data_IF_207305493190
#
_entry.id   IF_207305493190
#
_cell.length_a   1.000
_cell.length_b   1.000
_cell.length_c   1.000
_cell.angle_alpha   90.00
_cell.angle_beta   90.00
_cell.angle_gamma   90.00
#
_symmetry.space_group_name_H-M   'P 1'
#
loop_
_entity.id
_entity.type
_entity.pdbx_description
1 polymer ?
#
# COMPACT_ATOMS: atom_id res chain seq x y z
N UNK A 1 -14.94 47.90 -3.51
CA UNK A 1 -13.14 47.94 -2.92
C UNK A 1 -13.55 46.41 -2.41
N UNK A 2 -12.95 45.28 -2.65
CA UNK A 2 -12.42 44.22 -2.39
C UNK A 2 -11.55 44.21 -0.74
N UNK A 3 -12.07 43.63 -0.08
CA UNK A 3 -11.14 44.06 1.57
C UNK A 3 -9.73 43.64 0.95
N UNK A 4 -8.33 43.43 0.90
CA UNK A 4 -6.94 43.06 0.33
C UNK A 4 -6.75 41.65 1.49
N UNK A 5 -7.09 42.24 2.80
CA UNK A 5 -7.30 40.85 3.44
C UNK A 5 -8.05 39.90 3.41
N UNK A 6 -9.42 39.43 3.02
CA UNK A 6 -10.11 38.80 2.31
C UNK A 6 -9.53 38.05 1.08
N UNK A 7 -8.82 38.44 0.20
CA UNK A 7 -8.38 38.09 -0.86
C UNK A 7 -6.77 37.21 -0.35
N UNK A 8 -6.11 37.86 0.69
CA UNK A 8 -4.73 36.83 1.71
C UNK A 8 -5.46 35.71 2.03
N UNK A 9 -6.73 35.88 3.13
CA UNK A 9 -6.77 34.96 3.42
C UNK A 9 -7.39 33.66 2.64
N UNK A 10 -8.35 34.15 1.56
CA UNK A 10 -8.39 33.04 0.50
C UNK A 10 -7.32 32.32 -0.53
N UNK A 11 -6.24 33.28 -0.59
CA UNK A 11 -4.88 32.85 -1.03
C UNK A 11 -4.32 32.02 0.13
N UNK A 12 -3.94 32.50 0.96
CA UNK A 12 -3.54 30.53 1.96
C UNK A 12 -4.55 29.80 2.36
N UNK A 13 -5.63 29.79 2.41
CA UNK A 13 -6.73 28.78 2.32
C UNK A 13 -6.01 27.72 1.08
N UNK A 14 -6.34 28.47 -0.46
CA UNK A 14 -5.64 27.85 -1.30
C UNK A 14 -4.55 27.16 -1.23
N UNK A 15 -3.83 27.63 -0.44
CA UNK A 15 -2.31 27.30 -0.67
C UNK A 15 -1.80 25.99 0.39
N UNK A 16 -2.86 25.96 1.28
CA UNK A 16 -3.31 25.10 2.33
C UNK A 16 -3.92 23.79 1.62
N UNK A 17 -4.09 23.34 0.59
CA UNK A 17 -4.68 22.22 -0.58
C UNK A 17 -3.31 21.76 -0.40
N UNK A 18 -2.79 20.94 0.89
CA UNK A 18 -1.53 20.54 0.48
C UNK A 18 -1.19 19.29 -1.07
N UNK A 19 -0.44 19.78 -1.46
CA UNK A 19 -0.28 18.66 -2.73
C UNK A 19 0.68 17.34 -1.40
N UNK A 20 -0.56 16.27 -1.70
CA UNK A 20 -0.47 15.26 -1.05
C UNK A 20 0.39 14.49 -2.56
N UNK A 21 1.60 14.46 -2.27
CA UNK A 21 2.38 13.77 -2.93
C UNK A 21 2.46 12.34 -2.78
N UNK A 22 1.57 11.65 -3.46
CA UNK A 22 1.81 10.31 -3.33
C UNK A 22 2.69 9.52 -3.88
N UNK A 23 3.30 8.42 -3.08
CA UNK A 23 4.55 7.51 -2.94
C UNK A 23 4.30 7.41 -5.00
N UNK A 24 5.29 7.45 -5.70
CA UNK A 24 5.53 6.65 -6.97
C UNK A 24 4.98 5.64 -7.05
N UNK A 25 4.33 5.18 -8.19
CA UNK A 25 3.56 3.98 -8.31
C UNK A 25 4.83 2.85 -8.42
N UNK A 26 4.59 1.53 -8.16
CA UNK A 26 5.48 0.31 -8.27
C UNK A 26 6.31 0.09 -9.29
N UNK A 27 5.04 -0.21 -10.31
CA UNK A 27 4.77 -0.09 -12.00
C UNK A 27 4.17 0.56 -12.37
N UNK A 28 4.14 0.62 -14.00
CA UNK A 28 3.05 1.08 -14.47
C UNK A 28 2.68 2.93 -14.21
N UNK A 29 3.47 3.28 -14.10
CA UNK A 29 3.28 5.04 -14.05
C UNK A 29 2.53 5.35 -14.75
N UNK A 30 0.76 5.98 -14.22
CA UNK A 30 0.55 6.46 -15.94
C UNK A 30 0.80 8.12 -16.60
N UNK A 31 1.72 8.36 -15.82
CA UNK A 31 2.73 9.96 -16.03
C UNK A 31 3.47 9.34 -17.21
N UNK A 32 3.68 8.14 -17.22
CA UNK A 32 5.04 7.67 -17.96
C UNK A 32 4.17 6.62 -19.59
N UNK A 33 4.41 7.67 -20.57
CA UNK A 33 3.88 7.43 -21.96
C UNK A 33 4.00 5.94 -22.28
N UNK A 34 5.43 5.29 -21.61
CA UNK A 34 6.06 4.69 -22.54
C UNK A 34 5.47 3.12 -21.94
N UNK A 35 4.93 3.54 -20.36
CA UNK A 35 4.94 2.20 -19.73
C UNK A 35 3.53 1.86 -19.49
N UNK A 36 2.85 3.11 -19.53
CA UNK A 36 1.24 2.79 -19.53
C UNK A 36 0.88 2.29 -20.31
N UNK A 37 1.22 2.42 -21.78
CA UNK A 37 0.19 1.71 -22.80
C UNK A 37 1.12 0.02 -22.81
N UNK A 38 1.46 -0.20 -22.15
CA UNK A 38 2.29 -1.98 -22.12
C UNK A 38 0.59 -2.75 -21.30
N UNK A 39 0.16 -3.51 -22.14
CA UNK A 39 -0.71 -4.69 -22.24
C UNK A 39 -0.99 -5.29 -20.15
N UNK A 40 0.49 -5.50 -19.76
CA UNK A 40 0.20 -6.10 -18.12
C UNK A 40 -0.30 -4.68 -17.39
N UNK A 41 0.10 -3.59 -17.92
CA UNK A 41 -0.35 -2.38 -17.39
C UNK A 41 -2.14 -2.07 -17.19
N UNK A 42 -2.87 -2.94 -17.95
CA UNK A 42 -4.45 -1.95 -18.32
C UNK A 42 -5.05 -3.03 -17.04
N UNK A 43 -5.09 -2.55 -16.69
CA UNK A 43 -6.21 -3.23 -15.01
C UNK A 43 -7.76 -4.08 -15.51
N UNK A 44 -7.93 -3.29 -17.10
CA UNK A 44 -9.31 -4.42 -17.44
C UNK A 44 -8.99 -5.34 -18.42
N UNK A 45 -7.87 -5.75 -18.59
CA UNK A 45 -7.24 -7.06 -19.08
C UNK A 45 -7.13 -8.05 -17.96
N UNK A 46 -7.94 -9.33 -18.13
CA UNK A 46 -7.29 -10.19 -16.87
C UNK A 46 -5.94 -10.63 -16.30
N UNK A 47 -6.02 -10.38 -14.99
CA UNK A 47 -4.66 -11.26 -14.30
C UNK A 47 -3.22 -11.67 -15.44
N UNK A 48 -3.96 -13.11 -15.53
CA UNK A 48 -3.47 -14.04 -16.53
C UNK A 48 -2.98 -13.61 -17.71
N UNK A 49 -3.61 -12.77 -18.52
CA UNK A 49 -2.68 -12.20 -19.57
C UNK A 49 -1.84 -11.40 -19.27
N UNK A 50 -2.20 -10.64 -18.62
CA UNK A 50 -1.08 -9.47 -17.62
C UNK A 50 0.02 -9.46 -17.08
N UNK A 51 -0.22 -10.51 -16.64
CA UNK A 51 1.27 -11.65 -16.03
C UNK A 51 1.85 -12.57 -17.51
N UNK A 52 1.17 -12.92 -18.10
CA UNK A 52 1.60 -13.43 -19.66
C UNK A 52 2.51 -12.58 -20.64
N UNK A 53 1.78 -11.46 -20.93
CA UNK A 53 2.53 -10.18 -21.19
C UNK A 53 3.46 -9.42 -20.24
N UNK A 54 3.83 -9.33 -19.03
CA UNK A 54 4.79 -9.34 -18.43
C UNK A 54 6.04 -10.37 -18.54
N UNK A 55 5.62 -11.60 -18.29
CA UNK A 55 6.70 -12.67 -18.01
C UNK A 55 7.17 -12.65 -19.46
N UNK A 56 6.42 -12.67 -20.89
CA UNK A 56 6.86 -12.32 -22.18
C UNK A 56 8.02 -11.21 -22.59
N UNK A 57 7.65 -10.27 -21.74
CA UNK A 57 8.83 -9.19 -22.02
C UNK A 57 9.99 -9.18 -21.48
N UNK A 58 10.11 -10.05 -20.15
CA UNK A 58 11.57 -10.21 -20.13
C UNK A 58 12.43 -10.71 -20.34
N UNK A 59 13.71 -10.62 -20.37
CA UNK A 59 14.93 -11.61 -20.92
C UNK A 59 15.35 -12.47 -19.66
N UNK A 60 15.62 -13.16 -20.38
CA UNK A 60 16.14 -14.30 -19.45
C UNK A 60 16.86 -14.05 -17.84
N UNK A 61 18.07 -13.15 -18.37
CA UNK A 61 18.90 -12.49 -16.94
C UNK A 61 17.90 -11.53 -16.07
N UNK A 62 16.51 -11.02 -16.72
CA UNK A 62 15.57 -10.47 -15.98
C UNK A 62 15.07 -11.53 -14.98
N UNK A 63 14.51 -12.47 -15.66
CA UNK A 63 13.70 -13.35 -14.93
C UNK A 63 14.09 -14.23 -13.82
N UNK A 64 16.19 -14.59 -13.99
CA UNK A 64 16.66 -15.29 -12.93
C UNK A 64 16.71 -14.26 -12.20
N UNK A 65 16.76 -12.96 -11.86
CA UNK A 65 17.41 -11.93 -11.21
C UNK A 65 15.77 -11.52 -10.01
N UNK A 66 14.98 -12.00 -10.78
CA UNK A 66 13.14 -11.79 -10.01
C UNK A 66 12.89 -13.10 -9.17
N UNK A 67 13.63 -13.96 -9.26
CA UNK A 67 13.35 -15.60 -8.48
C UNK A 67 13.65 -15.26 -7.20
N UNK A 68 14.41 -14.08 -6.50
CA UNK A 68 14.91 -14.08 -5.07
C UNK A 68 13.87 -13.04 -4.21
N UNK A 69 13.75 -12.74 -2.70
CA UNK A 69 13.56 -11.87 -2.26
C UNK A 69 13.76 -10.52 -2.49
N UNK A 70 14.90 -10.28 -2.87
CA UNK A 70 15.53 -8.67 -3.58
C UNK A 70 15.24 -8.51 -4.70
N UNK A 71 14.22 -8.42 -5.46
CA UNK A 71 13.97 -8.95 -6.61
C UNK A 71 14.47 -7.38 -7.48
N UNK A 72 15.17 -7.35 -8.13
CA UNK A 72 16.13 -6.13 -9.21
C UNK A 72 14.81 -5.26 -9.58
N UNK A 73 14.88 -4.49 -10.18
CA UNK A 73 14.23 -3.54 -11.07
C UNK A 73 14.65 -3.89 -12.46
N UNK A 74 13.31 -3.53 -13.19
CA UNK A 74 13.15 -3.15 -14.56
C UNK A 74 12.81 -2.27 -14.87
N UNK A 75 14.41 -1.20 -15.64
CA UNK A 75 13.75 0.01 -15.98
C UNK A 75 13.20 0.13 -17.28
N UNK A 76 13.60 -0.96 -17.40
CA UNK A 76 12.99 -1.36 -19.71
C UNK A 76 11.43 -0.57 -19.68
N UNK A 77 10.60 -1.78 -18.56
CA UNK A 77 9.39 -2.18 -17.94
C UNK A 77 8.79 -0.49 -17.71
N UNK A 78 9.51 -0.09 -16.96
CA UNK A 78 8.97 0.90 -15.39
C UNK A 78 8.87 0.18 -14.23
N UNK A 79 9.55 -1.01 -14.04
CA UNK A 79 9.16 -1.60 -12.75
C UNK A 79 10.55 -1.36 -12.14
N UNK A 80 9.71 -0.44 -10.35
CA UNK A 80 11.02 -0.83 -9.58
C UNK A 80 11.47 -2.05 -8.98
N UNK A 81 12.50 -2.11 -8.32
CA UNK A 81 13.35 -3.43 -7.28
C UNK A 81 12.06 -3.28 -5.89
N UNK A 82 11.74 -4.65 -5.78
CA UNK A 82 11.10 -5.26 -5.17
C UNK A 82 11.50 -6.15 -4.16
N UNK A 83 11.25 -5.77 -2.81
CA UNK A 83 10.95 -6.75 -1.10
C UNK A 83 10.05 -7.19 -1.02
N UNK A 84 9.81 -8.46 -1.66
CA UNK A 84 8.53 -9.51 -1.38
C UNK A 84 8.86 -10.20 -0.28
N UNK A 85 10.00 -10.27 0.99
CA UNK A 85 10.15 -10.59 1.85
C UNK A 85 9.74 -10.24 2.88
N UNK A 86 8.04 -10.14 3.58
CA UNK A 86 8.09 -9.15 4.39
C UNK A 86 7.11 -9.99 5.79
N UNK A 87 7.30 -9.58 6.77
CA UNK A 87 6.55 -10.71 7.88
C UNK A 87 5.83 -10.00 8.96
N UNK A 88 4.57 -10.85 9.25
CA UNK A 88 3.25 -9.88 9.78
C UNK A 88 1.87 -11.02 10.86
N UNK A 89 3.05 -12.29 11.31
CA UNK A 89 2.37 -13.42 11.91
C UNK A 89 1.59 -12.88 13.02
N UNK A 90 1.83 -11.64 13.62
CA UNK A 90 1.14 -11.56 14.67
C UNK A 90 0.98 -9.85 14.39
N UNK A 91 0.86 -9.25 13.51
CA UNK A 91 1.13 -7.69 13.29
C UNK A 91 2.58 -7.86 12.67
N UNK A 92 2.22 -6.83 11.67
CA UNK A 92 3.79 -5.88 10.77
C UNK A 92 4.49 -6.44 11.66
N UNK A 93 5.75 -7.13 11.25
CA UNK A 93 7.47 -6.92 12.02
C UNK A 93 8.42 -6.38 11.41
N UNK A 94 9.21 -5.99 11.78
CA UNK A 94 10.51 -5.05 11.29
C UNK A 94 11.56 -6.01 11.09
N UNK A 95 11.23 -7.53 11.04
CA UNK A 95 12.30 -8.64 10.73
C UNK A 95 12.52 -8.53 9.33
N UNK A 96 13.10 -8.99 8.83
CA UNK A 96 13.44 -9.22 7.34
C UNK A 96 14.00 -8.17 6.53
N UNK A 97 14.30 -8.12 5.56
CA UNK A 97 14.34 -6.90 4.83
C UNK A 97 13.17 -6.19 4.00
N UNK A 98 12.32 -6.56 4.02
CA UNK A 98 11.28 -5.58 3.13
C UNK A 98 10.07 -4.78 4.03
N UNK A 99 10.05 -4.45 5.71
CA UNK A 99 9.55 -3.59 6.45
C UNK A 99 10.46 -3.08 7.47
N UNK A 100 10.82 -1.76 7.26
CA UNK A 100 11.61 -0.79 8.43
C UNK A 100 10.56 -0.19 9.22
N UNK A 101 10.68 0.05 10.73
CA UNK A 101 9.86 1.04 11.50
C UNK A 101 11.14 2.24 11.57
N UNK A 102 10.53 3.71 11.50
CA UNK A 102 11.16 4.96 11.40
C UNK A 102 10.33 5.99 11.10
N UNK A 103 10.50 6.72 11.54
CA UNK A 103 9.78 8.74 10.54
C UNK A 103 8.73 8.43 10.77
N UNK A 104 7.86 8.50 10.34
CA UNK A 104 6.23 8.44 9.52
C UNK A 104 5.54 7.33 10.30
N UNK A 105 6.44 6.26 10.02
CA UNK A 105 6.07 4.90 10.94
C UNK A 105 6.75 3.73 11.62
N UNK A 106 6.49 4.99 13.21
CA UNK A 106 7.96 4.68 14.26
C UNK A 106 7.66 2.86 14.88
N UNK A 107 6.66 2.15 14.68
CA UNK A 107 5.81 0.89 14.92
C UNK A 107 4.32 0.67 14.00
N UNK A 108 4.36 -0.64 14.62
CA UNK A 108 3.26 -1.24 14.20
C UNK A 108 1.97 -1.74 15.74
N UNK A 109 1.08 -2.05 15.74
CA UNK A 109 0.54 -3.01 16.51
C UNK A 109 1.00 -4.81 16.76
N UNK A 110 1.30 -4.83 17.75
CA UNK A 110 2.12 -6.06 18.27
C UNK A 110 0.26 -7.42 18.98
N UNK A 111 -0.33 -8.21 18.18
CA UNK A 111 -1.21 -8.87 19.09
C UNK A 111 -0.54 -10.22 19.42
N UNK A 112 -1.61 -10.63 20.34
CA UNK A 112 -0.67 -12.14 20.55
C UNK A 112 -0.66 -13.17 19.74
N UNK A 113 0.81 -14.15 20.33
CA UNK A 113 0.91 -14.58 19.60
C UNK A 113 -0.09 -15.90 19.23
N UNK A 114 0.21 -16.28 18.03
CA UNK A 114 -1.06 -17.33 17.23
C UNK A 114 -1.52 -18.15 18.09
N UNK A 115 -0.69 -18.74 19.01
CA UNK A 115 -1.47 -19.87 20.16
C UNK A 115 -2.13 -19.14 20.89
N UNK A 116 -2.00 -18.05 21.83
CA UNK A 116 -2.72 -17.23 22.32
C UNK A 116 -4.22 -16.69 21.64
N UNK A 117 -4.23 -16.60 20.52
CA UNK A 117 -5.28 -16.11 19.60
C UNK A 117 -5.60 -17.05 19.25
N UNK A 118 -5.90 -18.73 19.08
CA UNK A 118 -5.81 -19.54 19.31
C UNK A 118 -6.85 -19.77 20.03
N UNK A 119 -6.53 -19.90 21.49
CA UNK A 119 -7.12 -19.82 22.64
C UNK A 119 -8.37 -19.12 22.77
N UNK A 120 -8.82 -18.52 22.25
CA UNK A 120 -9.73 -17.60 22.30
C UNK A 120 -10.83 -18.34 21.67
N UNK A 121 -10.44 -19.55 20.77
CA UNK A 121 -11.50 -20.14 19.79
C UNK A 121 -12.66 -19.14 19.04
N UNK A 122 -12.21 -17.77 18.83
CA UNK A 122 -12.83 -16.80 18.07
C UNK A 122 -12.57 -16.45 16.36
N UNK A 123 -13.43 -16.92 15.33
CA UNK A 123 -12.88 -16.67 14.40
C UNK A 123 -12.79 -15.76 13.79
N UNK A 124 -14.54 -14.74 14.27
CA UNK A 124 -14.64 -13.47 13.93
C UNK A 124 -13.20 -11.96 14.57
N UNK A 125 -13.10 -12.72 15.56
CA UNK A 125 -11.20 -11.93 15.92
C UNK A 125 -10.14 -12.28 15.52
N UNK A 126 -10.10 -13.21 14.77
CA UNK A 126 -8.91 -14.13 13.63
C UNK A 126 -9.45 -12.89 12.97
N UNK A 127 -10.21 -13.19 12.42
CA UNK A 127 -10.44 -11.91 10.82
C UNK A 127 -10.43 -10.56 11.15
N UNK A 128 -10.96 -10.00 12.44
CA UNK A 128 -10.62 -8.92 12.31
C UNK A 128 -9.35 -8.30 12.78
N UNK A 129 -8.44 -9.45 13.64
CA UNK A 129 -7.00 -9.06 13.58
C UNK A 129 -6.21 -9.11 12.19
N UNK A 130 -6.48 -10.17 11.35
CA UNK A 130 -6.20 -9.68 10.07
C UNK A 130 -6.80 -8.95 8.81
N UNK A 131 -7.76 -8.28 9.47
CA UNK A 131 -8.30 -7.24 8.30
C UNK A 131 -7.73 -5.63 8.96
N UNK A 132 -7.04 -6.00 10.15
CA UNK A 132 -6.74 -4.51 10.57
C UNK A 132 -6.31 -3.26 9.60
N UNK A 133 -6.15 -2.78 8.93
CA UNK A 133 -6.00 -1.51 7.85
C UNK A 133 -4.82 -0.75 9.23
N UNK A 134 -3.55 -0.49 8.67
CA UNK A 134 -2.99 0.81 8.74
C UNK A 134 -4.13 2.03 8.42
N UNK A 135 -4.70 2.53 8.93
CA UNK A 135 -5.32 3.68 8.23
C UNK A 135 -4.29 4.87 9.45
N UNK A 136 -3.90 5.79 9.05
CA UNK A 136 -3.36 6.73 9.23
C UNK A 136 -4.30 7.42 10.17
N UNK A 137 -3.52 6.70 11.65
CA UNK A 137 -4.55 7.58 12.62
C UNK A 137 -3.73 9.27 12.98
N UNK A 138 -4.09 10.13 12.04
CA UNK A 138 -3.89 11.55 12.40
C UNK A 138 -4.17 11.61 13.74
N UNK A 139 -4.13 10.92 14.49
CA UNK A 139 -3.87 11.67 16.46
C UNK A 139 -3.09 12.56 16.31
N UNK A 140 -3.51 13.88 16.23
CA UNK A 140 -3.18 14.87 16.59
C UNK A 140 -3.03 16.24 15.73
N UNK A 141 -4.31 16.39 14.90
CA UNK A 141 -4.82 17.44 14.61
C UNK A 141 -6.14 17.95 14.60
N UNK A 142 -7.13 18.72 15.22
CA UNK A 142 -8.21 19.13 15.88
C UNK A 142 -9.00 18.39 16.57
N UNK A 143 -9.23 18.42 17.60
CA UNK A 143 -10.77 17.27 17.62
C UNK A 143 -12.41 17.51 17.45
N UNK A 144 -12.16 18.75 16.39
CA UNK A 144 -13.33 18.62 15.86
C UNK A 144 -13.72 17.65 14.76
N UNK A 145 -13.00 16.82 13.95
CA UNK A 145 -13.21 16.19 12.94
C UNK A 145 -13.28 14.70 13.58
N UNK A 146 -13.49 14.04 14.55
CA UNK A 146 -13.60 13.00 15.17
C UNK A 146 -15.51 12.53 14.30
N UNK A 147 -16.17 13.56 13.94
CA UNK A 147 -17.52 13.06 13.40
C UNK A 147 -17.43 12.59 11.64
N UNK A 148 -16.44 13.68 11.45
CA UNK A 148 -16.75 13.33 9.64
C UNK A 148 -15.42 11.82 9.48
N UNK A 149 -14.55 11.62 10.25
CA UNK A 149 -13.46 10.73 10.22
C UNK A 149 -14.15 9.27 10.99
N UNK A 150 -15.53 9.77 11.45
CA UNK A 150 -16.26 8.07 11.62
C UNK A 150 -17.08 7.67 11.04
N UNK A 151 -17.60 8.32 9.73
CA UNK A 151 -18.40 8.51 8.68
C UNK A 151 -17.39 7.99 8.10
N UNK A 152 -16.36 8.80 6.87
CA UNK A 152 -14.87 8.13 5.96
C UNK A 152 -14.76 6.67 6.70
N UNK A 153 -14.78 6.23 8.23
CA UNK A 153 -14.29 5.02 7.85
C UNK A 153 -15.74 4.13 7.57
N UNK A 154 -16.48 4.75 7.99
CA UNK A 154 -17.93 3.62 7.47
C UNK A 154 -18.25 3.65 5.99
N UNK A 155 -17.91 4.65 5.20
CA UNK A 155 -17.99 4.57 3.88
C UNK A 155 -17.18 3.96 3.27
N UNK A 156 -15.62 3.74 3.67
CA UNK A 156 -14.12 2.99 3.17
C UNK A 156 -14.74 1.51 3.30
N UNK A 157 -15.51 1.16 4.40
CA UNK A 157 -16.29 0.13 4.76
C UNK A 157 -17.18 -0.32 3.49
N UNK A 158 -17.91 0.61 2.99
CA UNK A 158 -18.57 0.67 2.05
C UNK A 158 -18.32 0.14 0.58
N UNK A 159 -17.30 1.04 0.20
CA UNK A 159 -16.81 0.84 -1.15
C UNK A 159 -15.97 -0.75 -1.28
N UNK A 160 -16.48 -1.71 -1.27
CA UNK A 160 -16.04 -3.44 -1.53
C UNK A 160 -16.45 -3.58 -2.92
N UNK A 161 -15.44 -3.06 -3.31
CA UNK A 161 -15.13 -3.56 -4.75
C UNK A 161 -14.89 -5.19 -5.08
N UNK A 162 -16.12 -5.64 -5.27
CA UNK A 162 -16.71 -6.91 -5.23
C UNK A 162 -15.64 -7.90 -5.58
N UNK A 163 -14.60 -8.70 -4.68
CA UNK A 163 -13.99 -10.00 -5.20
C UNK A 163 -14.87 -11.16 -3.90
N UNK A 164 -15.46 -12.48 -4.97
CA UNK A 164 -15.96 -13.01 -4.86
C UNK A 164 -14.97 -13.91 -3.88
N UNK A 165 -15.61 -15.00 -2.54
CA UNK A 165 -14.92 -15.72 -1.75
C UNK A 165 -14.35 -17.13 -2.41
N UNK A 166 -13.00 -17.07 -2.26
CA UNK A 166 -12.29 -18.39 -2.57
C UNK A 166 -11.12 -18.79 -1.68
N UNK A 167 -11.25 -19.60 -0.45
CA UNK A 167 -10.52 -20.06 0.28
C UNK A 167 -10.24 -19.52 1.57
N UNK A 168 -9.72 -19.77 2.68
CA UNK A 168 -9.02 -18.38 3.45
C UNK A 168 -7.79 -18.83 4.01
N UNK A 169 -7.16 -18.65 3.19
CA UNK A 169 -5.71 -17.70 3.09
C UNK A 169 -5.50 -16.21 3.81
N UNK A 170 -5.05 -15.82 4.64
CA UNK A 170 -4.61 -15.04 5.65
C UNK A 170 -4.38 -14.00 4.54
N UNK A 171 -4.53 -13.52 3.91
CA UNK A 171 -4.34 -12.69 2.66
C UNK A 171 -3.41 -11.25 3.39
N UNK A 172 -2.98 -11.10 4.37
CA UNK A 172 -2.58 -9.73 5.24
C UNK A 172 -2.20 -9.17 3.55
N UNK A 173 -2.98 -7.71 3.95
CA UNK A 173 -2.45 -7.25 3.03
C UNK A 173 -1.33 -5.72 3.66
N UNK A 174 0.39 -6.90 3.78
CA UNK A 174 1.16 -5.92 3.98
C UNK A 174 2.18 -5.70 2.61
N UNK A 175 1.45 -5.19 1.60
CA UNK A 175 2.22 -4.93 0.12
C UNK A 175 1.51 -3.40 0.15
N UNK A 176 1.34 -2.71 1.17
CA UNK A 176 1.48 -1.30 0.88
C UNK A 176 2.64 -0.67 1.70
N UNK A 177 3.47 -1.00 2.10
CA UNK A 177 4.60 -0.86 3.07
C UNK A 177 5.94 -1.54 2.50
N UNK A 178 5.58 -2.52 1.68
CA UNK A 178 7.32 -2.59 0.70
C UNK A 178 8.00 -1.53 0.18
N UNK A 179 8.89 -1.01 0.59
CA UNK A 179 9.54 0.03 0.30
C UNK A 179 10.29 -0.05 -0.81
N UNK A 180 10.32 0.68 -2.20
CA UNK A 180 11.75 0.54 -2.81
C UNK A 180 12.81 0.33 -2.54
N UNK A 181 13.68 -0.41 -3.12
CA UNK A 181 14.91 -0.93 -2.35
C UNK A 181 15.51 0.35 -2.81
N UNK A 182 16.31 1.75 -1.61
CA UNK A 182 17.14 2.56 -2.08
C UNK A 182 18.12 2.38 -1.48
N UNK A 183 19.00 1.97 -1.62
CA UNK A 183 20.63 1.34 -1.10
C UNK A 183 21.69 0.72 -2.36
N UNK A 184 22.78 0.95 -2.37
CA UNK A 184 23.66 0.08 -3.38
C UNK A 184 23.71 -0.98 -2.71
N UNK A 185 24.10 -2.44 -3.64
CA UNK A 185 24.62 -3.99 -2.78
C UNK A 185 25.74 -3.89 -2.43
#
# INVERSE_FOLDING_TARGET
>A
MANKHSLFLLILFTATLLAVESRPPFACDPRNPRTRALKFCRVTVPVHVRVRDLIGRLTLQEKIRLLVNNAIDVPRLGIQGYEWWNEALHGVSNAGPGTKFGGAFPAATSFPQVITTAASFNQSLWEQIGRVRFILLFVNILPSLSLIYKILSHLSQKSSLNFLPIYPYIYIHIYRYSLPITGPC
#
